data_IF_103889845169
#
_entry.id   IF_103889845169
#
_cell.length_a   1.000
_cell.length_b   1.000
_cell.length_c   1.000
_cell.angle_alpha   90.00
_cell.angle_beta   90.00
_cell.angle_gamma   90.00
#
_symmetry.space_group_name_H-M   'P 1'
#
loop_
_entity.id
_entity.type
_entity.pdbx_description
1 polymer ?
#
# COMPACT_ATOMS: atom_id res chain seq x y z
N UNK A 1 -90.79 -8.78 -72.12
CA UNK A 1 -89.48 -9.55 -72.17
C UNK A 1 -88.64 -9.25 -72.14
N UNK A 2 -88.31 -8.74 -73.36
CA UNK A 2 -86.83 -7.52 -73.78
C UNK A 2 -85.97 -7.14 -72.44
N UNK A 3 -86.34 -6.65 -72.13
CA UNK A 3 -85.79 -5.46 -70.83
C UNK A 3 -85.69 -6.13 -69.89
N UNK A 4 -86.12 -7.09 -69.16
CA UNK A 4 -85.73 -8.05 -68.15
C UNK A 4 -84.86 -9.01 -68.28
N UNK A 5 -84.44 -9.74 -69.45
CA UNK A 5 -83.32 -9.87 -69.92
C UNK A 5 -82.21 -9.00 -69.40
N UNK A 6 -82.27 -8.17 -70.54
CA UNK A 6 -81.45 -7.06 -70.28
C UNK A 6 -80.44 -6.84 -68.93
N UNK A 7 -81.59 -6.74 -68.19
CA UNK A 7 -81.24 -6.38 -66.53
C UNK A 7 -80.49 -7.18 -65.60
N UNK A 8 -81.24 -8.43 -66.06
CA UNK A 8 -80.42 -9.97 -65.66
C UNK A 8 -79.06 -10.26 -65.92
N UNK A 9 -78.72 -9.62 -67.24
CA UNK A 9 -77.40 -9.89 -67.85
C UNK A 9 -76.53 -8.58 -67.11
N UNK A 10 -76.75 -7.69 -66.79
CA UNK A 10 -76.26 -6.47 -66.40
C UNK A 10 -76.14 -7.06 -64.87
N UNK A 11 -77.01 -7.16 -64.53
CA UNK A 11 -76.51 -7.58 -62.94
C UNK A 11 -75.41 -9.13 -62.59
N UNK A 12 -76.21 -10.16 -63.64
CA UNK A 12 -74.98 -11.12 -63.24
C UNK A 12 -73.39 -10.74 -63.84
N UNK A 13 -73.18 -9.64 -65.08
CA UNK A 13 -71.79 -9.30 -65.32
C UNK A 13 -70.96 -8.22 -63.99
N UNK A 14 -72.23 -7.37 -62.90
CA UNK A 14 -72.05 -6.96 -61.76
C UNK A 14 -71.08 -7.64 -60.88
N UNK A 15 -71.92 -9.14 -60.38
CA UNK A 15 -72.06 -9.86 -59.59
C UNK A 15 -70.44 -10.65 -60.13
N UNK A 16 -70.50 -11.33 -60.90
CA UNK A 16 -68.95 -11.71 -61.78
C UNK A 16 -68.15 -10.53 -61.10
N UNK A 17 -68.19 -9.30 -61.92
CA UNK A 17 -67.05 -8.65 -61.17
C UNK A 17 -66.39 -8.68 -59.79
N UNK A 18 -67.65 -8.46 -59.13
CA UNK A 18 -67.62 -8.31 -57.78
C UNK A 18 -66.47 -9.56 -57.72
N UNK A 19 -66.71 -10.70 -57.86
CA UNK A 19 -66.41 -11.81 -57.32
C UNK A 19 -64.86 -11.55 -57.63
N UNK A 20 -64.44 -11.53 -59.07
CA UNK A 20 -63.37 -11.39 -59.46
C UNK A 20 -62.54 -10.20 -58.79
N UNK A 21 -63.12 -8.82 -58.41
CA UNK A 21 -62.10 -8.43 -57.12
C UNK A 21 -62.11 -8.59 -55.69
N UNK A 22 -63.04 -9.66 -55.51
CA UNK A 22 -63.35 -10.15 -53.55
C UNK A 22 -61.97 -11.20 -54.26
N UNK A 23 -61.87 -12.26 -54.58
CA UNK A 23 -60.66 -13.53 -55.58
C UNK A 23 -59.40 -12.40 -55.67
N UNK A 24 -59.35 -11.60 -56.43
CA UNK A 24 -58.21 -10.60 -56.05
C UNK A 24 -58.03 -9.70 -55.33
N UNK A 25 -58.41 -9.42 -54.69
CA UNK A 25 -57.89 -8.77 -53.17
C UNK A 25 -57.40 -10.18 -52.35
N UNK A 26 -58.22 -10.97 -52.03
CA UNK A 26 -58.11 -11.63 -51.34
C UNK A 26 -56.60 -12.23 -51.70
N UNK A 27 -56.41 -13.01 -53.05
CA UNK A 27 -54.62 -13.16 -53.26
C UNK A 27 -53.69 -12.06 -52.85
N UNK A 28 -54.07 -10.75 -53.01
CA UNK A 28 -53.00 -9.67 -53.03
C UNK A 28 -52.93 -9.84 -50.75
N UNK A 29 -53.75 -10.10 -50.17
CA UNK A 29 -53.54 -9.79 -48.73
C UNK A 29 -52.44 -11.31 -49.05
N UNK A 30 -53.29 -12.45 -49.51
CA UNK A 30 -52.31 -14.08 -49.41
C UNK A 30 -50.68 -13.04 -49.29
N UNK A 31 -50.61 -12.69 -50.76
CA UNK A 31 -49.58 -12.60 -51.23
C UNK A 31 -48.35 -11.74 -50.06
N UNK A 32 -49.37 -10.39 -49.46
CA UNK A 32 -48.64 -9.62 -48.61
C UNK A 32 -48.03 -10.46 -47.29
N UNK A 33 -49.24 -10.88 -46.69
CA UNK A 33 -48.70 -12.24 -45.51
C UNK A 33 -47.62 -13.04 -46.11
N UNK A 34 -47.19 -13.72 -47.39
CA UNK A 34 -46.25 -14.48 -47.13
C UNK A 34 -45.07 -13.71 -47.49
N UNK A 35 -45.02 -12.57 -47.96
CA UNK A 35 -43.86 -11.33 -47.86
C UNK A 35 -43.39 -10.70 -46.93
N UNK A 36 -44.37 -10.79 -45.70
CA UNK A 36 -43.96 -10.31 -44.40
C UNK A 36 -43.63 -11.41 -43.51
N UNK A 37 -43.89 -12.78 -43.69
CA UNK A 37 -43.58 -13.65 -43.02
C UNK A 37 -42.14 -14.26 -43.58
N UNK A 38 -42.15 -14.11 -44.68
CA UNK A 38 -40.55 -14.12 -45.40
C UNK A 38 -39.36 -13.16 -44.84
N UNK A 39 -39.48 -12.19 -44.74
CA UNK A 39 -39.36 -10.79 -44.66
C UNK A 39 -38.97 -10.89 -42.66
N UNK A 40 -39.53 -11.51 -42.41
CA UNK A 40 -39.36 -11.36 -40.53
C UNK A 40 -38.54 -12.56 -40.49
N UNK A 41 -38.53 -13.90 -40.86
CA UNK A 41 -37.86 -14.75 -40.73
C UNK A 41 -36.30 -14.56 -41.49
N UNK A 42 -36.14 -13.91 -42.48
CA UNK A 42 -35.32 -12.99 -42.92
C UNK A 42 -34.13 -12.17 -41.85
N UNK A 43 -35.36 -11.10 -41.30
CA UNK A 43 -34.91 -10.69 -40.11
C UNK A 43 -34.64 -10.91 -38.40
N UNK A 44 -35.09 -12.20 -38.03
CA UNK A 44 -34.51 -13.15 -37.99
C UNK A 44 -33.57 -13.92 -37.74
N UNK A 45 -33.18 -14.41 -38.82
CA UNK A 45 -32.07 -15.02 -38.95
C UNK A 45 -30.52 -14.29 -39.06
N UNK A 46 -30.69 -13.11 -39.80
CA UNK A 46 -29.83 -12.37 -39.83
C UNK A 46 -29.24 -11.39 -38.07
N UNK A 47 -30.43 -11.50 -37.58
CA UNK A 47 -30.25 -11.14 -36.43
C UNK A 47 -29.62 -12.13 -35.14
N UNK A 48 -29.81 -13.34 -35.30
CA UNK A 48 -29.80 -14.73 -34.61
C UNK A 48 -27.88 -14.76 -35.20
N UNK A 49 -27.62 -14.87 -36.79
CA UNK A 49 -26.26 -14.29 -36.89
C UNK A 49 -25.34 -13.52 -36.30
N UNK A 50 -25.91 -12.40 -36.54
CA UNK A 50 -25.13 -11.21 -35.58
C UNK A 50 -24.79 -11.17 -33.66
N UNK A 51 -25.78 -11.90 -33.33
CA UNK A 51 -25.38 -12.32 -31.80
C UNK A 51 -24.72 -13.41 -31.69
N UNK A 52 -24.75 -15.12 -32.21
CA UNK A 52 -23.89 -15.85 -32.65
C UNK A 52 -22.23 -15.16 -32.43
N UNK A 53 -22.45 -14.25 -33.88
CA UNK A 53 -20.77 -13.47 -33.82
C UNK A 53 -20.30 -12.74 -32.78
N UNK A 54 -21.02 -11.99 -32.27
CA UNK A 54 -21.03 -11.09 -31.57
C UNK A 54 -20.77 -12.14 -29.81
N UNK A 55 -21.20 -12.91 -29.53
CA UNK A 55 -20.97 -14.11 -28.58
C UNK A 55 -19.89 -14.72 -28.35
N UNK A 56 -19.23 -15.00 -30.10
CA UNK A 56 -18.06 -15.88 -30.40
C UNK A 56 -17.06 -14.76 -29.85
N UNK A 57 -16.97 -13.47 -30.59
CA UNK A 57 -15.88 -12.37 -30.75
C UNK A 57 -15.65 -12.55 -28.95
N UNK A 58 -17.27 -12.02 -28.05
CA UNK A 58 -17.07 -11.62 -26.71
C UNK A 58 -15.95 -12.25 -25.99
N UNK A 59 -16.40 -13.66 -26.82
CA UNK A 59 -15.70 -15.19 -25.72
C UNK A 59 -14.13 -14.93 -25.95
N UNK A 60 -14.31 -15.32 -27.31
CA UNK A 60 -12.57 -14.89 -27.95
C UNK A 60 -11.69 -14.12 -27.05
N UNK A 61 -12.06 -12.82 -26.98
CA UNK A 61 -11.56 -11.66 -26.56
C UNK A 61 -11.59 -11.72 -25.12
N UNK A 62 -12.61 -12.43 -24.22
CA UNK A 62 -12.45 -12.60 -22.71
C UNK A 62 -11.74 -13.96 -22.24
N UNK A 63 -11.25 -14.94 -23.43
CA UNK A 63 -10.28 -15.68 -23.41
C UNK A 63 -8.98 -15.53 -23.50
N UNK A 64 -8.32 -14.61 -24.59
CA UNK A 64 -7.41 -13.78 -24.70
C UNK A 64 -7.03 -13.27 -23.73
N UNK A 65 -8.19 -12.40 -23.07
CA UNK A 65 -7.36 -11.35 -21.73
C UNK A 65 -6.99 -12.15 -20.52
N UNK A 66 -7.54 -13.14 -20.31
CA UNK A 66 -7.31 -14.08 -19.21
C UNK A 66 -6.25 -14.93 -19.27
N UNK A 67 -5.51 -15.37 -20.67
CA UNK A 67 -4.12 -15.84 -21.14
C UNK A 67 -3.25 -14.81 -21.23
N UNK A 68 -3.56 -13.45 -21.57
CA UNK A 68 -2.79 -12.54 -21.17
C UNK A 68 -2.11 -12.36 -19.68
N UNK A 69 -3.12 -12.34 -18.71
CA UNK A 69 -3.08 -12.21 -17.28
C UNK A 69 -2.42 -12.85 -17.10
N UNK A 70 -2.63 -14.38 -17.18
CA UNK A 70 -2.20 -15.40 -16.73
C UNK A 70 -0.68 -15.79 -16.60
N UNK A 71 -0.28 -15.25 -18.44
CA UNK A 71 0.98 -14.96 -18.39
C UNK A 71 1.73 -13.91 -18.05
N UNK A 72 1.33 -12.80 -17.63
CA UNK A 72 1.74 -12.04 -17.03
C UNK A 72 1.89 -12.41 -15.15
N UNK A 73 1.41 -12.63 -14.57
CA UNK A 73 1.49 -13.41 -13.20
C UNK A 73 2.58 -14.40 -13.14
N UNK A 74 2.61 -15.14 -14.08
CA UNK A 74 3.96 -16.16 -14.26
C UNK A 74 5.24 -15.29 -14.16
N UNK A 75 5.26 -14.46 -15.51
CA UNK A 75 6.16 -13.48 -15.57
C UNK A 75 6.77 -12.86 -14.31
N UNK A 76 5.78 -12.82 -13.33
CA UNK A 76 6.03 -11.50 -12.16
C UNK A 76 6.65 -12.94 -11.15
N UNK A 77 5.75 -14.03 -11.34
CA UNK A 77 6.18 -14.59 -10.51
C UNK A 77 7.83 -15.27 -10.49
N UNK A 78 8.09 -15.93 -11.73
CA UNK A 78 9.21 -16.19 -12.14
C UNK A 78 10.37 -14.68 -12.03
N UNK A 79 10.49 -14.11 -11.93
CA UNK A 79 11.02 -12.02 -11.84
C UNK A 79 11.11 -12.73 -9.43
N UNK A 80 10.18 -12.86 -9.05
CA UNK A 80 9.92 -12.72 -8.13
C UNK A 80 11.35 -13.74 -7.55
N UNK A 81 10.96 -15.56 -7.86
CA UNK A 81 12.00 -16.28 -7.61
C UNK A 81 13.41 -15.84 -8.13
N UNK A 82 13.46 -15.25 -9.11
CA UNK A 82 15.28 -15.39 -9.59
C UNK A 82 15.63 -13.73 -8.55
N UNK A 83 14.97 -12.77 -8.06
CA UNK A 83 15.46 -12.12 -7.70
C UNK A 83 15.37 -12.28 -5.76
N UNK A 84 14.87 -12.86 -5.38
CA UNK A 84 15.02 -13.61 -3.92
C UNK A 84 16.20 -14.30 -3.55
N UNK A 85 17.01 -15.02 -4.27
CA UNK A 85 18.19 -16.12 -3.55
C UNK A 85 19.07 -14.25 -3.36
N UNK A 86 18.95 -13.79 -4.59
CA UNK A 86 20.18 -12.74 -4.95
C UNK A 86 20.33 -11.74 -3.97
N UNK A 87 18.88 -11.34 -3.09
CA UNK A 87 18.84 -10.36 -2.05
C UNK A 87 19.05 -11.36 -0.78
N UNK A 88 18.76 -12.39 -0.51
CA UNK A 88 19.38 -13.47 0.47
C UNK A 88 20.39 -14.02 0.67
N UNK A 89 21.49 -13.98 -0.75
CA UNK A 89 23.19 -13.74 -0.83
C UNK A 89 23.75 -12.76 -0.57
N UNK A 90 22.64 -11.13 -0.56
CA UNK A 90 23.44 -10.05 -0.09
C UNK A 90 23.04 -9.87 1.11
N UNK A 91 22.18 -10.31 2.06
CA UNK A 91 22.07 -10.29 3.25
C UNK A 91 22.95 -10.77 3.99
N UNK A 92 22.94 -12.31 3.76
CA UNK A 92 23.57 -13.30 4.27
C UNK A 92 25.24 -12.88 4.49
N UNK A 93 25.86 -12.44 3.16
CA UNK A 93 27.03 -12.00 3.18
C UNK A 93 27.60 -10.42 4.12
N UNK A 94 26.38 -9.97 4.44
CA UNK A 94 26.14 -8.64 4.73
C UNK A 94 26.01 -8.84 6.49
N UNK A 95 25.50 -9.94 7.09
CA UNK A 95 25.07 -10.54 8.18
C UNK A 95 27.12 -11.25 8.60
N UNK A 96 27.84 -11.90 7.75
CA UNK A 96 28.83 -12.38 7.81
C UNK A 96 29.45 -11.31 8.49
N UNK A 97 29.77 -10.08 7.59
CA UNK A 97 30.61 -9.37 7.49
C UNK A 97 30.63 -8.27 8.78
N UNK A 98 29.03 -8.11 9.15
CA UNK A 98 28.66 -7.64 10.85
C UNK A 98 29.44 -9.11 12.12
N UNK A 99 29.41 -9.96 11.62
CA UNK A 99 29.76 -10.94 12.89
C UNK A 99 31.39 -11.23 12.73
N UNK A 100 31.88 -10.89 11.75
CA UNK A 100 33.79 -10.89 11.77
C UNK A 100 33.75 -9.66 12.59
N UNK A 101 33.17 -8.20 12.25
CA UNK A 101 33.50 -7.39 12.49
C UNK A 101 33.38 -7.32 14.34
N UNK A 102 32.42 -8.02 14.28
CA UNK A 102 31.44 -7.83 16.10
C UNK A 102 33.13 -8.44 16.64
N UNK A 103 33.70 -9.91 16.66
CA UNK A 103 34.52 -10.83 17.26
C UNK A 103 35.72 -10.13 17.04
N UNK A 104 36.20 -9.53 15.87
CA UNK A 104 37.41 -8.75 16.39
C UNK A 104 37.21 -8.11 17.53
N UNK A 105 36.39 -6.76 17.53
CA UNK A 105 35.77 -6.25 18.47
C UNK A 105 35.93 -6.25 19.94
N UNK A 106 34.70 -7.61 19.85
CA UNK A 106 35.22 -8.59 21.36
C UNK A 106 36.28 -9.12 21.42
N UNK A 107 37.40 -9.59 20.57
CA UNK A 107 38.51 -10.04 21.11
C UNK A 107 39.23 -8.92 21.16
N UNK A 108 39.32 -8.00 20.72
CA UNK A 108 40.24 -6.89 21.57
C UNK A 108 39.69 -5.93 22.69
N UNK A 109 38.88 -6.02 23.07
CA UNK A 109 38.21 -5.78 24.29
C UNK A 109 38.40 -6.84 25.23
N UNK A 110 39.05 -8.04 25.47
CA UNK A 110 39.03 -9.12 25.65
C UNK A 110 40.54 -8.78 26.52
N UNK A 111 40.94 -8.70 25.32
CA UNK A 111 42.72 -8.32 25.33
C UNK A 111 42.90 -7.52 26.41
N UNK A 112 42.12 -6.11 25.56
CA UNK A 112 42.33 -4.94 26.80
C UNK A 112 42.08 -5.40 28.16
N UNK A 113 40.91 -5.55 28.55
CA UNK A 113 40.60 -5.96 30.00
C UNK A 113 41.63 -7.35 30.36
N UNK A 114 41.99 -7.91 29.94
CA UNK A 114 43.41 -8.69 30.51
C UNK A 114 44.49 -8.14 30.93
N UNK A 115 44.64 -7.16 29.83
CA UNK A 115 46.07 -6.15 30.48
C UNK A 115 45.84 -5.39 31.27
N UNK A 116 44.63 -4.94 31.72
CA UNK A 116 44.24 -3.95 32.47
C UNK A 116 44.44 -4.60 34.02
N UNK A 117 43.34 -5.94 33.86
CA UNK A 117 43.61 -6.73 35.51
C UNK A 117 44.83 -7.33 35.73
N UNK A 118 45.96 -7.12 34.83
CA UNK A 118 47.52 -7.73 34.93
C UNK A 118 48.06 -6.62 35.27
N UNK A 119 47.48 -5.31 35.05
CA UNK A 119 48.43 -4.38 35.50
C UNK A 119 47.51 -3.79 37.20
N UNK A 120 46.16 -3.78 37.34
CA UNK A 120 45.74 -4.26 38.72
C UNK A 120 46.03 -4.57 40.00
N UNK A 121 46.46 -6.04 39.13
CA UNK A 121 47.35 -6.93 40.19
C UNK A 121 48.52 -6.73 40.88
N UNK A 122 49.24 -6.28 39.39
CA UNK A 122 50.44 -5.80 40.21
C UNK A 122 50.51 -4.15 40.55
N UNK A 123 49.50 -3.29 40.45
CA UNK A 123 49.24 -2.70 41.65
C UNK A 123 49.02 -2.56 42.59
N UNK A 124 48.00 -3.41 42.59
CA UNK A 124 48.00 -3.86 44.31
C UNK A 124 48.92 -4.75 44.86
N UNK A 125 50.26 -5.73 44.44
CA UNK A 125 51.25 -6.53 44.64
C UNK A 125 52.01 -5.03 45.30
N UNK A 126 52.08 -4.11 44.83
CA UNK A 126 53.49 -2.91 45.23
C UNK A 126 52.74 -2.11 46.04
N UNK A 127 51.29 -1.72 46.15
CA UNK A 127 50.58 -1.09 47.44
C UNK A 127 50.74 -2.57 48.66
N UNK A 128 50.64 -3.40 48.21
CA UNK A 128 50.92 -4.44 50.09
C UNK A 128 52.50 -4.32 50.40
N UNK A 129 53.38 -4.26 49.50
CA UNK A 129 55.01 -3.80 49.78
C UNK A 129 54.97 -2.84 50.50
N UNK A 130 55.18 -1.67 49.65
CA UNK A 130 54.65 -0.49 50.65
C UNK A 130 54.05 -0.28 52.17
N UNK A 131 53.13 -1.33 51.87
CA UNK A 131 52.16 -1.14 53.37
C UNK A 131 53.10 -2.01 54.44
N UNK A 132 53.45 -3.13 53.80
CA UNK A 132 54.11 -3.95 54.70
C UNK A 132 55.21 -3.21 55.15
N UNK A 133 56.13 -2.39 54.56
CA UNK A 133 57.49 -1.47 54.34
C UNK A 133 57.62 -0.44 55.68
N UNK A 134 55.68 0.15 55.53
CA UNK A 134 55.46 1.16 56.52
C UNK A 134 55.18 0.46 57.57
N UNK A 135 54.48 -0.86 57.66
CA UNK A 135 54.08 -1.12 58.71
C UNK A 135 55.44 -1.99 59.68
N UNK A 136 56.60 -2.06 59.13
CA UNK A 136 57.90 -2.52 59.56
C UNK A 136 58.72 -0.89 60.21
N UNK A 137 58.42 -0.53 59.22
CA UNK A 137 59.29 0.80 59.39
C UNK A 137 58.65 1.93 60.70
N UNK A 138 57.28 1.30 60.70
CA UNK A 138 56.42 1.92 62.39
C UNK A 138 57.19 1.22 63.50
N UNK A 139 57.03 -0.24 63.29
CA UNK A 139 57.40 -1.17 64.42
C UNK A 139 59.05 -1.18 64.75
N UNK A 140 59.51 -0.93 63.99
CA UNK A 140 61.02 -0.58 64.37
C UNK A 140 60.86 0.93 65.62
N UNK A 141 60.13 1.24 65.45
CA UNK A 141 60.23 2.78 66.24
C UNK A 141 59.49 2.61 67.62
N UNK A 142 59.25 1.95 68.29
CA UNK A 142 58.27 1.92 69.78
C UNK A 142 59.42 1.41 70.63
N UNK A 143 59.38 2.52 71.96
CA UNK A 143 59.51 2.48 73.56
C UNK A 143 59.51 3.43 73.85
N UNK A 144 59.07 3.62 75.05
CA UNK A 144 57.81 4.61 75.58
C UNK A 144 58.24 5.39 76.40
N UNK A 145 57.43 6.52 76.48
CA UNK A 145 56.83 7.74 77.52
C UNK A 145 55.64 8.63 77.19
N UNK A 146 54.89 8.50 77.62
CA UNK A 146 54.28 9.46 78.66
C UNK A 146 53.86 10.52 78.57
N UNK A 147 52.90 11.79 78.81
CA UNK A 147 51.78 11.71 79.41
C UNK A 147 50.87 12.87 78.44
N UNK A 148 49.95 12.87 79.00
CA UNK A 148 48.78 13.40 78.26
C UNK A 148 48.00 14.58 78.93
N UNK A 149 46.81 15.21 79.35
CA UNK A 149 45.74 15.11 77.97
C UNK A 149 45.10 16.53 77.55
N UNK A 150 44.41 16.67 76.26
CA UNK A 150 42.84 17.56 76.30
C UNK A 150 42.13 17.23 75.46
N UNK A 151 40.62 17.49 75.88
CA UNK A 151 39.71 16.50 75.69
C UNK A 151 39.04 17.13 74.29
N UNK A 152 38.33 16.25 73.77
CA UNK A 152 36.73 16.26 73.09
C UNK A 152 36.33 17.50 72.13
N UNK A 153 36.11 17.23 71.03
CA UNK A 153 35.01 17.11 70.61
C UNK A 153 34.43 16.32 69.27
N UNK A 154 33.57 15.69 69.66
CA UNK A 154 32.71 14.93 68.58
C UNK A 154 31.80 15.72 68.28
N UNK A 155 32.41 16.09 66.99
CA UNK A 155 31.22 17.22 65.94
C UNK A 155 30.60 15.72 65.16
N UNK A 156 29.48 15.28 64.75
CA UNK A 156 28.46 14.48 64.18
C UNK A 156 28.38 16.43 63.35
N UNK A 157 29.12 16.48 62.24
CA UNK A 157 28.89 17.17 61.15
C UNK A 157 29.24 16.39 59.64
N UNK A 158 28.08 15.91 59.48
CA UNK A 158 27.04 15.77 57.83
C UNK A 158 27.96 16.84 57.43
N UNK A 159 28.62 16.40 56.09
CA UNK A 159 29.02 17.22 54.98
C UNK A 159 29.60 16.34 53.78
N UNK A 160 28.90 16.48 53.04
CA UNK A 160 28.64 15.47 51.89
C UNK A 160 29.96 15.16 51.17
N UNK A 161 30.23 13.87 50.77
CA UNK A 161 30.99 13.72 49.95
C UNK A 161 30.43 14.34 48.65
N UNK A 162 31.13 15.23 47.76
CA UNK A 162 30.75 16.01 46.84
C UNK A 162 31.80 15.02 45.46
N UNK A 163 30.71 13.58 45.69
CA UNK A 163 30.51 12.57 44.35
C UNK A 163 30.46 13.59 43.02
N UNK A 164 31.63 13.84 42.30
CA UNK A 164 31.55 13.98 41.25
C UNK A 164 31.00 13.37 40.04
N UNK A 165 29.73 13.36 39.99
CA UNK A 165 29.14 12.75 39.30
C UNK A 165 29.62 13.92 38.10
N UNK A 166 30.18 13.75 37.34
CA UNK A 166 30.08 13.99 35.75
C UNK A 166 28.78 13.23 35.59
N UNK A 167 27.73 14.11 35.80
CA UNK A 167 26.87 14.24 35.10
C UNK A 167 26.93 14.73 34.05
N UNK A 168 27.09 13.83 32.50
CA UNK A 168 27.27 14.73 31.59
C UNK A 168 25.89 14.71 31.64
N UNK A 169 25.34 15.75 31.52
CA UNK A 169 24.50 16.90 30.71
C UNK A 169 24.05 16.38 29.39
N UNK A 170 23.30 15.84 29.02
CA UNK A 170 22.71 15.67 27.98
C UNK A 170 21.87 16.98 27.88
N UNK A 171 22.67 17.72 27.14
CA UNK A 171 22.48 18.67 26.57
C UNK A 171 21.47 18.10 25.08
N UNK A 172 20.02 17.65 24.86
CA UNK A 172 19.84 17.53 24.20
C UNK A 172 19.56 18.57 22.78
N UNK A 173 21.16 18.86 22.11
CA UNK A 173 21.29 19.45 21.24
C UNK A 173 20.91 18.29 19.78
N UNK A 174 19.63 17.97 19.11
CA UNK A 174 19.31 16.96 18.08
C UNK A 174 20.02 18.42 17.20
N UNK A 175 21.02 18.54 16.57
CA UNK A 175 21.02 18.81 15.45
C UNK A 175 20.59 18.33 14.20
N UNK A 176 19.69 18.08 14.29
CA UNK A 176 19.10 17.96 12.73
C UNK A 176 20.03 18.25 11.71
N UNK A 177 20.46 17.55 10.78
CA UNK A 177 20.93 18.02 9.71
C UNK A 177 20.31 18.55 8.74
N UNK A 178 20.23 20.23 8.54
CA UNK A 178 19.59 20.55 7.62
C UNK A 178 19.88 20.29 6.55
N UNK A 179 19.23 19.20 5.34
CA UNK A 179 19.59 18.63 4.25
C UNK A 179 18.64 19.99 3.63
N UNK A 180 19.28 21.27 3.14
CA UNK A 180 18.98 22.37 2.25
C UNK A 180 19.16 22.91 1.51
N UNK A 181 20.05 22.85 0.34
CA UNK A 181 20.30 23.49 -0.23
C UNK A 181 20.89 22.60 -1.77
N UNK A 182 19.42 22.50 -2.23
CA UNK A 182 19.59 23.64 -3.94
C UNK A 182 20.52 23.30 -5.11
N UNK A 183 20.60 22.14 -6.14
CA UNK A 183 20.66 22.87 -7.24
C UNK A 183 19.39 22.01 -8.25
N UNK A 184 18.39 23.29 -8.36
CA UNK A 184 17.23 22.76 -9.35
C UNK A 184 18.39 22.64 -10.62
N UNK A 185 17.99 22.11 -11.63
CA UNK A 185 17.55 22.09 -12.93
C UNK A 185 17.39 21.07 -13.51
N UNK A 186 16.23 21.42 -14.21
CA UNK A 186 15.39 20.89 -15.18
C UNK A 186 14.41 19.32 -14.96
N UNK A 187 13.28 19.99 -14.97
CA UNK A 187 12.17 19.95 -15.93
C UNK A 187 10.96 18.07 -15.67
N UNK A 188 10.35 18.24 -14.65
CA UNK A 188 8.77 17.10 -15.41
C UNK A 188 9.14 16.13 -14.91
N UNK A 189 8.52 15.41 -13.91
CA UNK A 189 7.35 14.68 -13.48
C UNK A 189 7.30 14.90 -11.53
N UNK A 190 5.78 14.48 -11.23
CA UNK A 190 5.36 14.70 -10.46
C UNK A 190 6.00 13.24 -9.82
N UNK A 191 6.48 13.16 -8.52
CA UNK A 191 6.89 12.61 -7.66
C UNK A 191 6.87 13.37 -6.18
N UNK A 192 5.60 13.12 -5.53
CA UNK A 192 5.46 12.95 -4.38
C UNK A 192 6.51 13.71 -3.20
N UNK A 193 5.94 14.55 -2.63
CA UNK A 193 7.14 15.05 -1.78
C UNK A 193 6.45 14.73 -0.44
N UNK A 194 6.76 13.41 -0.18
CA UNK A 194 6.71 12.56 1.16
C UNK A 194 5.78 12.94 2.05
N UNK A 195 4.66 12.33 2.07
CA UNK A 195 3.48 12.24 3.10
C UNK A 195 5.00 11.82 3.92
N UNK A 196 4.18 11.97 5.12
CA UNK A 196 4.94 11.52 6.53
C UNK A 196 4.67 9.80 6.62
N UNK A 197 5.48 9.31 7.47
CA UNK A 197 5.23 7.80 7.41
C UNK A 197 3.86 6.86 8.03
N UNK A 198 3.39 7.97 8.61
CA UNK A 198 1.83 8.06 9.78
C UNK A 198 1.02 8.50 8.63
N UNK A 199 0.70 9.30 7.58
CA UNK A 199 0.36 9.85 6.92
C UNK A 199 -0.14 8.72 5.40
N UNK A 200 0.92 8.08 5.48
CA UNK A 200 0.92 6.56 4.65
C UNK A 200 0.01 5.99 5.41
N UNK A 201 0.45 5.33 6.39
CA UNK A 201 -0.41 3.95 6.78
C UNK A 201 -1.96 5.02 7.04
N UNK A 202 -2.08 6.07 7.65
CA UNK A 202 -3.36 6.35 7.46
C UNK A 202 -4.42 6.50 6.21
N UNK A 203 -3.79 7.08 5.18
CA UNK A 203 -4.07 6.76 3.72
C UNK A 203 -4.51 5.58 3.55
N UNK A 204 -3.54 4.27 3.39
CA UNK A 204 -3.88 3.26 3.24
C UNK A 204 -5.30 2.78 3.72
N UNK A 205 -5.30 2.86 5.22
CA UNK A 205 -6.69 2.35 6.02
C UNK A 205 -7.81 3.18 5.48
N UNK A 206 -7.76 4.52 5.03
CA UNK A 206 -8.85 5.18 4.77
C UNK A 206 -8.89 4.60 3.19
N UNK A 207 -8.55 4.27 2.43
CA UNK A 207 -7.90 3.46 0.55
C UNK A 207 -8.86 2.56 0.61
N UNK A 208 -8.17 1.50 1.63
CA UNK A 208 -9.34 0.13 1.88
C UNK A 208 -10.63 0.36 2.68
N UNK A 209 -11.08 1.27 3.48
CA UNK A 209 -12.77 0.95 3.06
C UNK A 209 -13.37 1.59 3.13
N UNK A 210 -12.85 2.75 1.74
CA UNK A 210 -12.86 3.54 0.48
C UNK A 210 -13.52 2.18 -0.16
N UNK A 211 -12.33 1.39 -0.82
CA UNK A 211 -12.43 0.59 -2.03
C UNK A 211 -13.41 -1.01 -0.93
N UNK A 212 -13.89 -0.67 0.55
CA UNK A 212 -15.29 -1.88 0.49
C UNK A 212 -16.72 -1.10 0.52
N UNK A 213 -16.37 0.29 0.22
CA UNK A 213 -17.63 0.68 -0.09
C UNK A 213 -18.28 1.42 1.18
N UNK A 214 -17.70 1.30 2.47
CA UNK A 214 -18.31 1.91 3.82
C UNK A 214 -17.82 3.79 3.63
N UNK A 215 -19.04 4.45 3.91
CA UNK A 215 -18.69 5.79 4.30
C UNK A 215 -18.01 6.97 2.58
N UNK A 216 -18.43 6.79 1.90
CA UNK A 216 -17.71 6.42 0.93
C UNK A 216 -17.62 7.95 0.43
N UNK A 217 -18.53 8.77 0.78
CA UNK A 217 -18.65 10.60 0.73
C UNK A 217 -17.61 11.14 1.73
N UNK A 218 -17.41 10.83 3.52
CA UNK A 218 -16.69 11.16 3.89
C UNK A 218 -14.89 10.04 3.73
N UNK A 219 -14.78 9.24 2.92
CA UNK A 219 -13.56 8.51 3.13
C UNK A 219 -12.62 9.51 1.46
N UNK A 220 -13.50 9.59 0.46
CA UNK A 220 -13.23 10.80 -0.58
C UNK A 220 -12.39 11.51 -0.61
N UNK A 221 -13.36 12.42 0.89
CA UNK A 221 -12.63 13.82 0.89
C UNK A 221 -11.80 13.73 2.11
N UNK A 222 -11.63 13.09 2.85
CA UNK A 222 -10.21 12.70 3.68
C UNK A 222 -9.19 12.16 2.57
N UNK A 223 -9.09 11.15 1.58
CA UNK A 223 -8.65 10.94 0.77
C UNK A 223 -7.53 11.91 -0.50
N UNK A 224 -8.50 13.28 -0.78
CA UNK A 224 -8.61 14.46 -1.44
C UNK A 224 -8.04 15.31 -0.37
N UNK A 225 -8.08 15.31 0.62
CA UNK A 225 -7.33 16.07 1.48
C UNK A 225 -5.76 15.79 2.17
N UNK A 226 -5.52 14.31 2.15
CA UNK A 226 -4.66 14.10 2.54
C UNK A 226 -3.54 13.79 1.57
N UNK A 227 -4.23 13.32 0.09
CA UNK A 227 -3.26 13.74 -1.18
C UNK A 227 -3.00 14.97 -1.71
N UNK A 228 -3.66 16.01 -0.98
CA UNK A 228 -3.88 17.76 -1.50
C UNK A 228 -4.28 18.31 -2.82
N UNK A 229 -5.24 17.59 -3.44
CA UNK A 229 -5.88 17.42 -4.23
C UNK A 229 -6.31 19.21 -4.72
N UNK A 230 -5.96 19.40 -5.72
CA UNK A 230 -6.64 20.69 -5.66
C UNK A 230 -7.96 21.44 -5.90
N UNK A 231 -8.38 22.67 -5.53
CA UNK A 231 -10.12 22.30 -5.37
C UNK A 231 -11.02 21.64 -6.35
N UNK A 232 -10.58 21.87 -8.05
CA UNK A 232 -11.31 21.41 -8.96
C UNK A 232 -11.30 19.87 -8.82
N UNK A 233 -10.20 19.12 -8.80
CA UNK A 233 -9.99 17.67 -8.43
C UNK A 233 -10.70 17.23 -7.11
N UNK A 234 -11.08 18.06 -6.13
CA UNK A 234 -11.96 17.56 -5.39
C UNK A 234 -13.36 17.53 -5.30
N UNK A 235 -13.81 18.80 -6.32
CA UNK A 235 -15.05 18.96 -6.10
C UNK A 235 -15.23 18.24 -7.21
N UNK A 236 -14.23 17.61 -8.27
CA UNK A 236 -14.77 16.69 -9.00
C UNK A 236 -14.92 15.14 -8.74
N UNK A 237 -14.01 14.91 -7.40
CA UNK A 237 -14.20 13.55 -7.12
C UNK A 237 -15.59 13.26 -6.06
N UNK A 238 -15.79 14.40 -5.60
CA UNK A 238 -16.94 14.36 -4.78
C UNK A 238 -18.58 14.71 -4.95
N UNK A 239 -18.50 15.72 -7.10
CA UNK A 239 -19.78 15.48 -7.53
C UNK A 239 -19.97 13.67 -7.98
N UNK A 240 -18.98 13.28 -8.76
CA UNK A 240 -18.89 11.71 -9.02
C UNK A 240 -19.57 10.43 -8.00
N UNK A 241 -18.73 10.71 -6.55
CA UNK A 241 -19.00 10.01 -5.63
C UNK A 241 -21.09 10.32 -5.39
N UNK A 242 -21.40 11.45 -5.51
CA UNK A 242 -22.68 12.09 -5.12
C UNK A 242 -23.36 11.49 -6.61
N UNK A 243 -23.20 11.56 -7.05
CA UNK A 243 -24.07 10.75 -8.73
C UNK A 243 -23.76 9.16 -8.53
N UNK A 244 -22.70 8.69 -7.87
CA UNK A 244 -23.05 7.53 -7.50
C UNK A 244 -23.26 6.87 -6.54
N UNK A 245 -23.88 7.45 -5.37
CA UNK A 245 -25.01 7.15 -4.52
C UNK A 245 -26.18 7.62 -4.88
N UNK A 246 -26.75 8.40 -5.82
CA UNK A 246 -27.70 8.46 -6.02
C UNK A 246 -28.28 7.71 -7.77
N UNK A 247 -27.74 6.69 -8.20
CA UNK A 247 -27.83 5.85 -9.02
C UNK A 247 -28.00 4.58 -8.41
N UNK A 248 -26.88 4.36 -7.34
CA UNK A 248 -27.16 3.01 -6.23
C UNK A 248 -28.37 2.89 -6.03
N UNK A 249 -29.35 4.10 -5.59
CA UNK A 249 -30.37 4.15 -4.98
C UNK A 249 -31.65 3.62 -5.84
N UNK A 250 -31.44 4.04 -6.70
CA UNK A 250 -32.60 4.02 -8.39
C UNK A 250 -32.11 2.64 -9.14
N UNK A 251 -31.25 1.83 -8.91
CA UNK A 251 -30.74 0.60 -9.34
C UNK A 251 -31.18 -0.30 -8.63
N UNK A 252 -31.48 -0.41 -7.47
CA UNK A 252 -32.07 -1.69 -6.25
C UNK A 252 -33.28 -1.63 -5.99
N UNK A 253 -34.30 -1.20 -7.37
CA UNK A 253 -35.32 -1.87 -7.11
C UNK A 253 -36.13 -2.69 -7.99
#
# INVERSE_FOLDING_TARGET
MRGKESNSIEQEDLIKKHEEEMTHLTAEHKSEMKQLYSQFEQKMKEKEGEFEKMFSEAYAKSRAEEERTAAEIQRLQSLLEGHNPHLESIVAEKDRQLHDIIAEYEEKLNSSGELLKQRETELLAQIALLQENITFNKSASESPQGSPPYNSHVSTASTPVPRSKKAVHFSDDLHTVDLNSTHSTSENHSTTVLAEPTELEYLKNVLYEYMMGKQTQTLAKVIASVMKFSKEQTINVITKEEEKMNNSWLMGS
#
